data_IF_952869710337
#
_entry.id   IF_952869710337
#
_cell.length_a   1.000
_cell.length_b   1.000
_cell.length_c   1.000
_cell.angle_alpha   90.00
_cell.angle_beta   90.00
_cell.angle_gamma   90.00
#
_symmetry.space_group_name_H-M   'P 1'
#
loop_
_entity.id
_entity.type
_entity.pdbx_description
1 polymer ?
#
# COMPACT_ATOMS: atom_id res chain seq x y z
N UNK A 1 -5.97 16.17 23.49
CA UNK A 1 -6.30 15.51 22.28
C UNK A 1 -4.83 15.25 21.13
N UNK A 2 -4.37 14.26 21.58
CA UNK A 2 -3.50 13.37 20.88
C UNK A 2 -3.96 13.66 19.17
N UNK A 3 -3.63 14.35 18.35
CA UNK A 3 -3.53 13.90 17.28
C UNK A 3 -3.22 13.00 16.20
N UNK A 4 -4.33 12.19 15.19
CA UNK A 4 -4.37 11.05 14.65
C UNK A 4 -3.01 11.37 14.03
N UNK A 5 -1.76 11.18 14.03
CA UNK A 5 -0.83 11.07 12.96
C UNK A 5 -1.34 10.58 11.36
N UNK A 6 -1.07 11.26 10.10
CA UNK A 6 -0.59 10.85 9.47
C UNK A 6 0.45 9.61 9.27
N UNK A 7 -0.36 8.80 8.49
CA UNK A 7 0.31 7.48 8.85
C UNK A 7 0.75 7.15 6.73
N UNK A 8 0.65 7.98 6.02
CA UNK A 8 0.84 7.61 4.60
C UNK A 8 1.27 9.17 3.95
N UNK A 9 2.26 8.96 2.96
CA UNK A 9 3.03 10.14 2.28
C UNK A 9 3.45 9.13 1.00
N UNK A 10 3.39 9.29 -0.14
CA UNK A 10 3.92 9.25 -1.32
C UNK A 10 4.57 9.82 -2.76
N UNK A 11 5.40 9.44 -3.37
CA UNK A 11 5.52 10.69 -4.10
C UNK A 11 5.48 10.40 -5.56
N UNK A 12 5.34 11.63 -6.44
CA UNK A 12 4.81 11.53 -7.72
C UNK A 12 6.23 12.13 -8.61
N UNK A 13 7.27 11.10 -8.94
CA UNK A 13 8.74 11.02 -9.55
C UNK A 13 8.69 12.39 -10.56
N UNK A 14 7.70 11.88 -11.42
CA UNK A 14 7.50 12.81 -12.81
C UNK A 14 7.40 14.23 -12.97
N UNK A 15 6.58 14.56 -11.70
CA UNK A 15 6.20 16.02 -11.54
C UNK A 15 6.56 16.33 -10.55
N UNK A 16 7.92 15.75 -9.62
CA UNK A 16 8.90 16.26 -8.78
C UNK A 16 7.09 16.50 -6.85
N UNK A 17 6.27 16.07 -6.93
CA UNK A 17 5.25 16.18 -5.99
C UNK A 17 5.21 14.96 -4.86
N UNK A 18 4.85 15.71 -3.74
CA UNK A 18 4.39 15.06 -2.93
C UNK A 18 3.27 14.81 -2.54
N UNK A 19 2.42 13.97 -2.33
CA UNK A 19 1.25 13.62 -2.18
C UNK A 19 0.86 12.91 -0.24
N UNK A 20 -0.25 13.59 0.08
CA UNK A 20 -0.28 13.42 1.53
C UNK A 20 -1.76 13.27 1.85
N UNK A 21 -2.13 12.08 2.28
CA UNK A 21 -3.34 12.03 3.15
C UNK A 21 -3.35 12.58 4.08
N UNK A 22 -4.75 13.62 4.37
CA UNK A 22 -4.92 13.91 5.54
C UNK A 22 -6.52 14.04 6.28
N UNK A 23 -6.35 13.00 7.12
CA UNK A 23 -7.15 12.17 7.39
C UNK A 23 -8.38 13.59 8.32
N UNK A 24 -7.94 14.11 9.12
CA UNK A 24 -8.94 14.90 10.03
C UNK A 24 -9.32 16.12 8.90
N UNK A 25 -9.32 16.64 8.07
CA UNK A 25 -9.24 17.22 6.98
C UNK A 25 -10.27 16.39 5.48
N UNK A 26 -10.63 14.78 6.00
CA UNK A 26 -11.01 14.40 4.47
C UNK A 26 -10.29 15.10 3.52
N UNK A 27 -8.88 15.23 2.88
CA UNK A 27 -8.36 15.74 1.72
C UNK A 27 -7.21 15.12 1.62
N UNK A 28 -7.27 14.81 0.31
CA UNK A 28 -5.52 14.60 -0.06
C UNK A 28 -4.51 15.93 -0.56
N UNK A 29 -3.66 16.50 0.18
CA UNK A 29 -2.73 17.80 -0.23
C UNK A 29 -1.65 17.25 -0.96
N UNK A 30 -1.52 18.05 -2.01
CA UNK A 30 -0.14 17.72 -3.30
C UNK A 30 0.79 18.93 -2.71
N UNK A 31 1.72 18.87 -2.27
CA UNK A 31 3.06 19.85 -2.46
C UNK A 31 3.98 19.91 -3.62
N UNK A 32 4.84 20.73 -3.92
CA UNK A 32 6.25 20.83 -4.57
C UNK A 32 7.33 19.81 -3.65
N UNK A 33 7.92 18.92 -4.74
CA UNK A 33 9.03 18.24 -4.26
C UNK A 33 9.73 19.31 -3.20
N UNK A 34 9.84 20.47 -3.44
CA UNK A 34 10.73 21.36 -2.94
C UNK A 34 10.02 22.36 -1.63
N UNK A 35 8.51 21.35 -1.45
CA UNK A 35 8.22 22.18 0.39
C UNK A 35 9.10 22.23 1.20
N UNK A 36 8.74 23.49 1.72
CA UNK A 36 9.55 23.30 3.48
C UNK A 36 8.59 24.26 4.06
N UNK A 37 9.00 23.79 5.61
CA UNK A 37 7.97 24.62 6.72
C UNK A 37 6.44 24.67 6.16
N UNK A 38 6.11 26.04 6.21
CA UNK A 38 4.74 26.70 5.90
C UNK A 38 4.23 26.52 4.66
N UNK A 39 4.89 25.81 3.56
CA UNK A 39 4.51 25.88 2.65
C UNK A 39 3.09 25.46 2.20
N UNK A 40 2.17 25.96 1.30
CA UNK A 40 0.52 25.96 0.91
C UNK A 40 1.23 24.36 0.02
N UNK A 41 -0.02 23.53 0.29
CA UNK A 41 -0.28 22.83 -1.01
C UNK A 41 -0.93 23.24 -2.55
N UNK A 42 0.00 22.78 -3.21
CA UNK A 42 -0.48 23.20 -4.76
C UNK A 42 -1.83 22.83 -5.06
N UNK A 43 -2.19 21.79 -4.54
CA UNK A 43 -3.61 21.45 -4.88
C UNK A 43 -4.21 20.75 -3.83
N UNK A 44 -5.67 20.76 -3.41
CA UNK A 44 -6.10 20.15 -2.26
C UNK A 44 -7.52 19.21 -2.83
N UNK A 45 -7.53 18.02 -2.89
CA UNK A 45 -8.48 17.09 -3.06
C UNK A 45 -9.42 16.90 -2.04
N UNK A 46 -10.82 17.91 -2.11
CA UNK A 46 -11.60 18.00 -0.81
C UNK A 46 -12.77 18.25 -0.90
N UNK A 47 -14.16 17.64 -0.33
CA UNK A 47 -15.28 17.92 -0.21
C UNK A 47 -16.51 16.76 -0.48
N UNK A 48 -17.45 16.99 -0.62
CA UNK A 48 -18.68 15.79 -0.63
C UNK A 48 -18.57 15.22 -1.70
N UNK A 49 -18.12 15.17 -3.06
CA UNK A 49 -17.93 14.56 -3.77
C UNK A 49 -16.74 13.40 -3.95
N UNK A 50 -15.63 13.63 -3.47
CA UNK A 50 -15.07 13.10 -2.68
C UNK A 50 -14.71 11.51 -2.49
N UNK A 51 -15.89 11.39 -1.52
CA UNK A 51 -16.44 10.50 -0.43
C UNK A 51 -15.05 9.90 0.14
N UNK A 52 -13.82 10.69 0.43
CA UNK A 52 -12.69 11.01 1.58
C UNK A 52 -14.00 10.75 2.54
N UNK A 53 -13.13 10.12 3.53
CA UNK A 53 -13.64 10.01 4.86
C UNK A 53 -12.66 9.85 6.23
N UNK A 54 -12.01 9.10 5.67
CA UNK A 54 -11.57 8.77 6.84
C UNK A 54 -9.69 8.05 6.51
N UNK A 55 -9.34 8.38 5.32
CA UNK A 55 -7.98 8.25 4.36
C UNK A 55 -7.30 8.14 5.62
N UNK A 56 -6.19 7.59 5.21
CA UNK A 56 -5.36 6.85 5.98
C UNK A 56 -3.85 6.67 5.58
N UNK A 57 -4.02 6.40 4.09
CA UNK A 57 -2.51 5.90 3.40
C UNK A 57 -3.28 6.11 1.78
N UNK A 58 -2.04 6.37 0.75
CA UNK A 58 -2.52 6.76 -0.97
C UNK A 58 -1.47 5.60 -1.39
N UNK A 59 -1.64 5.36 -2.43
CA UNK A 59 -0.52 5.36 -3.23
C UNK A 59 -0.21 6.41 -4.89
N UNK A 60 0.64 6.37 -5.16
CA UNK A 60 0.76 7.35 -6.53
C UNK A 60 1.25 6.42 -7.66
N UNK A 61 0.17 6.73 -8.88
CA UNK A 61 0.89 5.82 -9.97
C UNK A 61 1.53 7.03 -10.78
N UNK A 62 2.67 7.28 -10.85
CA UNK A 62 3.37 8.20 -11.56
C UNK A 62 3.38 8.14 -13.05
N UNK A 63 3.38 6.77 -13.64
CA UNK A 63 3.46 6.37 -14.91
C UNK A 63 1.91 6.83 -15.66
N UNK A 64 0.88 6.10 -14.65
CA UNK A 64 -0.32 7.14 -15.67
C UNK A 64 -1.26 7.93 -14.78
N UNK A 65 -0.71 8.62 -13.90
CA UNK A 65 -0.96 9.66 -13.09
C UNK A 65 -2.67 9.15 -12.37
N UNK A 66 -2.63 8.76 -11.74
CA UNK A 66 -3.69 8.37 -10.56
C UNK A 66 -2.91 8.21 -9.08
N UNK A 67 -3.80 8.67 -8.36
CA UNK A 67 -4.05 8.40 -6.67
C UNK A 67 -4.76 7.26 -6.44
N UNK A 68 -4.39 6.80 -5.90
CA UNK A 68 -4.72 5.50 -5.00
C UNK A 68 -5.38 5.27 -3.69
N UNK A 69 -6.66 5.50 -2.90
CA UNK A 69 -6.96 5.83 -1.73
C UNK A 69 -7.98 5.25 -1.01
N UNK A 70 -7.30 3.60 -0.46
CA UNK A 70 -8.13 2.68 0.50
C UNK A 70 -8.99 3.67 1.55
N UNK A 71 -10.78 3.12 1.11
CA UNK A 71 -11.58 4.20 2.00
C UNK A 71 -12.48 3.36 2.64
N UNK A 72 -12.49 2.71 3.56
CA UNK A 72 -13.32 1.94 4.11
C UNK A 72 -13.61 0.00 3.38
N UNK A 73 -14.82 -0.07 2.76
CA UNK A 73 -14.88 -0.84 2.14
C UNK A 73 -14.48 -0.76 0.56
N UNK A 74 -13.65 -0.26 0.54
CA UNK A 74 -13.35 0.59 -1.58
C UNK A 74 -11.81 1.11 -1.72
N UNK A 75 -11.50 1.00 -2.57
CA UNK A 75 -10.36 1.68 -3.14
C UNK A 75 -11.30 2.93 -4.09
N UNK A 76 -10.57 4.08 -3.88
CA UNK A 76 -11.03 5.31 -4.63
C UNK A 76 -10.06 5.49 -5.33
N UNK A 77 -10.06 5.86 -6.91
CA UNK A 77 -9.00 6.31 -7.39
C UNK A 77 -9.23 7.88 -8.56
N UNK A 78 -8.33 8.30 -8.21
CA UNK A 78 -8.37 9.96 -8.26
C UNK A 78 -7.48 10.10 -9.42
N UNK A 79 -7.77 11.19 -10.52
CA UNK A 79 -6.33 11.56 -11.46
C UNK A 79 -5.84 12.34 -10.52
N UNK A 80 -4.34 12.40 -10.68
CA UNK A 80 -3.44 13.01 -9.62
C UNK A 80 -2.92 14.32 -10.02
N UNK A 81 -4.32 15.04 -11.36
CA UNK A 81 -4.00 16.55 -11.09
C UNK A 81 -5.01 16.80 -10.75
N UNK A 82 -5.82 16.47 -10.12
CA UNK A 82 -7.50 16.69 -9.84
C UNK A 82 -7.19 17.55 -8.59
N UNK A 83 -8.54 18.85 -8.23
CA UNK A 83 -8.29 19.94 -7.30
C UNK A 83 -9.70 20.07 -7.24
N UNK A 84 -10.02 20.49 -5.37
CA UNK A 84 -10.94 20.72 -5.16
C UNK A 84 -12.22 19.68 -5.04
N UNK A 85 -13.50 20.21 -5.18
CA UNK A 85 -14.77 18.71 -4.98
C UNK A 85 -14.65 18.00 -5.69
N UNK A 86 -14.00 16.97 -6.70
CA UNK A 86 -14.46 16.38 -7.56
C UNK A 86 -14.86 14.60 -6.88
N UNK A 87 -15.20 13.93 -7.86
CA UNK A 87 -15.32 12.58 -7.72
C UNK A 87 -14.60 12.25 -8.16
N UNK A 88 -14.11 10.40 -7.69
CA UNK A 88 -12.96 9.89 -7.87
C UNK A 88 -13.38 9.29 -9.73
N UNK A 89 -12.11 8.76 -10.52
CA UNK A 89 -12.45 8.46 -11.73
C UNK A 89 -12.75 7.17 -11.50
N UNK A 90 -12.63 6.56 -10.42
CA UNK A 90 -13.23 4.62 -10.50
C UNK A 90 -13.21 4.80 -8.72
N UNK A 91 -14.00 3.86 -8.89
CA UNK A 91 -14.67 3.06 -7.37
C UNK A 91 -14.44 1.56 -7.32
N UNK A 92 -13.20 0.77 -7.04
CA UNK A 92 -13.23 -0.61 -6.60
C UNK A 92 -14.23 -0.68 -5.31
N UNK A 93 -15.20 -1.53 -5.05
CA UNK A 93 -16.01 -1.89 -3.90
C UNK A 93 -16.92 -2.73 -4.44
N UNK A 94 -17.23 -3.27 -3.43
CA UNK A 94 -18.09 -4.47 -3.42
C UNK A 94 -17.84 -5.64 -3.01
N UNK A 95 -19.58 -6.69 -3.03
CA UNK A 95 -19.46 -8.24 -2.10
C UNK A 95 -18.45 -8.93 -3.17
N UNK A 96 -17.84 -8.79 -4.17
CA UNK A 96 -17.18 -9.55 -5.11
C UNK A 96 -15.88 -9.86 -5.08
N UNK A 97 -15.27 -8.04 -4.27
CA UNK A 97 -14.08 -7.42 -4.48
C UNK A 97 -13.24 -8.25 -3.13
N UNK A 98 -14.53 -9.29 -2.37
CA UNK A 98 -13.79 -10.16 -1.08
C UNK A 98 -13.45 -8.98 0.08
N UNK A 99 -13.39 -7.76 0.00
CA UNK A 99 -12.74 -7.04 1.34
C UNK A 99 -13.87 -5.84 2.04
N UNK A 100 -14.23 -6.32 3.29
CA UNK A 100 -14.77 -5.43 4.41
C UNK A 100 -13.84 -3.95 4.51
N UNK A 101 -13.08 -4.19 5.04
CA UNK A 101 -12.07 -2.91 4.64
C UNK A 101 -10.72 -2.83 4.39
N UNK A 102 -10.11 -1.75 3.46
CA UNK A 102 -8.85 -1.51 2.88
C UNK A 102 -8.65 -0.69 3.75
N UNK A 103 -7.03 -1.39 4.07
CA UNK A 103 -6.04 -0.52 4.94
C UNK A 103 -4.93 0.17 3.86
N UNK A 104 -4.43 -0.59 3.04
CA UNK A 104 -3.45 -0.18 2.29
C UNK A 104 -3.22 -0.46 0.60
N UNK A 105 -2.74 0.46 0.00
CA UNK A 105 -2.65 0.00 -1.47
C UNK A 105 -1.02 -0.03 -2.09
N UNK A 106 -0.74 -1.10 -3.04
CA UNK A 106 0.22 -0.67 -4.06
C UNK A 106 0.17 -0.97 -5.47
N UNK A 107 1.05 -0.41 -6.33
CA UNK A 107 0.76 -0.30 -7.68
C UNK A 107 2.21 -1.28 -8.43
N UNK A 108 1.90 -1.93 -9.47
CA UNK A 108 3.18 -2.01 -10.38
C UNK A 108 1.93 -1.64 -11.66
N UNK A 109 2.53 -0.58 -12.22
CA UNK A 109 2.05 -0.02 -13.10
C UNK A 109 2.64 -0.81 -14.41
N UNK A 110 4.11 -1.78 -14.61
CA UNK A 110 4.73 -2.39 -15.53
C UNK A 110 3.86 -3.94 -15.94
N UNK A 111 2.99 -4.33 -14.89
CA UNK A 111 2.04 -5.61 -14.80
C UNK A 111 0.80 -5.15 -14.57
N UNK A 112 0.20 -3.97 -14.69
CA UNK A 112 -1.06 -3.19 -14.96
C UNK A 112 -1.56 -4.10 -13.73
N UNK A 113 -1.42 -4.11 -12.41
CA UNK A 113 -2.48 -4.39 -10.72
C UNK A 113 -2.01 -3.67 -10.18
N UNK A 114 -2.82 -3.96 -9.06
CA UNK A 114 -2.76 -3.09 -7.75
C UNK A 114 -2.58 -4.59 -7.14
N UNK A 115 -2.18 -4.33 -5.84
CA UNK A 115 -2.28 -5.22 -4.50
C UNK A 115 -2.91 -4.37 -3.45
N UNK A 116 -4.35 -4.73 -2.70
CA UNK A 116 -4.78 -3.73 -1.89
C UNK A 116 -4.52 -4.66 -0.58
N UNK A 117 -4.00 -4.59 0.40
CA UNK A 117 -4.30 -4.69 1.83
C UNK A 117 -5.28 -4.73 2.50
N UNK A 118 -6.34 -5.77 2.91
CA UNK A 118 -7.73 -5.61 3.05
C UNK A 118 -7.98 -6.45 4.39
N UNK A 119 -9.04 -6.13 4.94
CA UNK A 119 -9.83 -7.55 5.80
C UNK A 119 -10.61 -7.98 4.67
N UNK A 120 -10.98 -9.03 4.71
CA UNK A 120 -12.26 -10.12 5.01
C UNK A 120 -12.66 -10.49 5.63
N UNK A 121 -14.14 -11.34 6.17
CA UNK A 121 -15.10 -11.67 6.96
C UNK A 121 -14.75 -13.15 6.83
N UNK A 122 -14.23 -13.07 7.68
CA UNK A 122 -14.11 -14.71 8.09
C UNK A 122 -15.36 -15.40 7.95
N UNK A 123 -15.58 -16.83 8.13
CA UNK A 123 -16.93 -17.47 8.51
C UNK A 123 -17.45 -17.19 9.70
N UNK A 124 -16.65 -17.40 11.12
CA UNK A 124 -16.73 -16.96 12.29
C UNK A 124 -16.86 -15.14 12.50
N UNK A 125 -16.83 -14.61 11.45
CA UNK A 125 -17.22 -12.92 11.54
C UNK A 125 -16.55 -12.14 11.91
N UNK A 126 -15.09 -12.66 12.22
CA UNK A 126 -13.78 -11.89 12.63
C UNK A 126 -13.03 -11.83 11.09
N UNK A 127 -12.16 -10.13 11.49
CA UNK A 127 -11.53 -9.75 10.52
C UNK A 127 -10.32 -11.04 9.63
N UNK A 128 -10.39 -10.96 8.62
CA UNK A 128 -9.14 -11.96 7.95
C UNK A 128 -8.40 -11.10 7.34
N UNK A 129 -6.93 -10.60 7.54
CA UNK A 129 -6.03 -10.02 6.58
C UNK A 129 -6.02 -11.07 5.46
N UNK A 130 -5.77 -10.01 4.03
CA UNK A 130 -5.71 -10.55 3.30
C UNK A 130 -4.94 -9.13 2.12
N UNK A 131 -4.30 -10.47 1.02
CA UNK A 131 -3.27 -9.11 -0.04
C UNK A 131 -4.59 -9.35 -1.41
N UNK A 132 -5.29 -8.53 -1.82
CA UNK A 132 -5.98 -8.98 -2.81
C UNK A 132 -5.32 -8.11 -4.00
N UNK A 133 -5.28 -9.10 -5.27
CA UNK A 133 -4.72 -8.23 -6.58
C UNK A 133 -5.75 -8.49 -7.35
N UNK A 134 -5.87 -7.16 -7.92
CA UNK A 134 -6.74 -6.78 -9.15
C UNK A 134 -5.88 -6.41 -10.16
N UNK A 135 -6.69 -6.20 -11.84
CA UNK A 135 -6.49 -5.33 -12.14
C UNK A 135 -6.03 -3.72 -12.06
N UNK A 136 -5.07 -3.21 -12.15
CA UNK A 136 -5.09 -1.34 -11.93
C UNK A 136 -6.14 -0.75 -12.09
N UNK A 137 -7.05 -0.76 -13.53
CA UNK A 137 -7.96 -0.39 -13.83
C UNK A 137 -9.32 -1.09 -13.44
N UNK A 138 -9.10 -1.97 -12.60
CA UNK A 138 -10.64 -2.59 -12.13
C UNK A 138 -11.71 -1.21 -11.26
N UNK A 139 -12.70 -1.98 -11.39
CA UNK A 139 -13.71 -0.82 -11.11
C UNK A 139 -15.03 -1.63 -10.83
N UNK A 140 -15.52 -0.70 -9.76
CA UNK A 140 -17.08 -1.62 -8.83
C UNK A 140 -17.01 -3.11 -8.77
N UNK A 141 -18.29 -3.79 -8.39
CA UNK A 141 -17.51 -5.06 -7.91
C UNK A 141 -17.53 -6.17 -8.88
N UNK A 142 -16.34 -6.46 -8.67
CA UNK A 142 -15.40 -7.42 -9.24
C UNK A 142 -14.57 -8.39 -8.57
N UNK A 143 -14.48 -9.35 -8.92
CA UNK A 143 -13.41 -10.39 -7.93
C UNK A 143 -11.71 -9.94 -8.31
N UNK A 144 -10.83 -10.48 -7.25
CA UNK A 144 -9.55 -10.16 -6.97
C UNK A 144 -8.89 -11.43 -8.43
N UNK A 145 -7.78 -11.20 -8.88
CA UNK A 145 -7.27 -12.08 -9.77
C UNK A 145 -6.81 -13.36 -8.82
N UNK A 146 -5.73 -12.97 -7.58
CA UNK A 146 -5.63 -13.96 -6.57
C UNK A 146 -5.81 -13.02 -5.06
N UNK A 147 -5.84 -13.95 -4.19
CA UNK A 147 -6.20 -13.35 -2.64
C UNK A 147 -5.10 -14.29 -2.15
N UNK A 148 -3.96 -13.68 -1.31
CA UNK A 148 -2.91 -13.95 -0.35
C UNK A 148 -3.71 -14.27 1.25
N UNK A 149 -3.74 -15.17 1.86
CA UNK A 149 -4.62 -15.31 3.11
C UNK A 149 -4.89 -16.22 3.77
N UNK A 150 -4.97 -16.39 4.82
CA UNK A 150 -5.25 -17.97 5.57
C UNK A 150 -3.97 -17.95 6.71
N UNK A 151 -4.06 -18.73 7.39
CA UNK A 151 -3.50 -19.21 8.70
C UNK A 151 -1.64 -19.33 7.93
N UNK A 152 -1.65 -19.70 7.36
CA UNK A 152 0.04 -20.24 6.26
C UNK A 152 0.68 -18.51 6.30
N UNK A 153 -0.35 -18.19 5.71
CA UNK A 153 0.36 -17.03 5.46
C UNK A 153 0.93 -15.87 6.46
N UNK A 154 0.73 -16.53 7.45
CA UNK A 154 1.23 -15.49 8.41
C UNK A 154 0.55 -13.61 8.23
N UNK A 155 -0.39 -13.69 7.75
CA UNK A 155 -0.47 -12.32 7.90
C UNK A 155 -1.50 -11.51 9.04
N UNK A 156 -1.42 -10.57 9.88
CA UNK A 156 -1.79 -10.14 11.14
C UNK A 156 -2.27 -8.97 11.15
N UNK A 157 -1.64 -8.39 10.14
CA UNK A 157 -1.92 -6.67 9.75
C UNK A 157 -1.44 -6.47 7.72
N UNK A 158 -2.80 -5.42 8.00
CA UNK A 158 -2.23 -4.85 6.09
C UNK A 158 -1.37 -3.71 6.11
N UNK A 159 -0.73 -3.73 6.96
CA UNK A 159 0.51 -2.57 7.33
C UNK A 159 0.48 -1.80 5.63
N UNK A 160 1.54 -1.03 6.10
CA UNK A 160 2.49 -0.57 4.64
C UNK A 160 2.77 -1.74 3.69
N UNK A 161 2.27 -1.45 2.16
CA UNK A 161 2.59 -2.34 1.55
C UNK A 161 3.40 -1.39 0.24
N UNK A 162 4.53 -2.40 -0.12
CA UNK A 162 5.36 -2.27 -1.63
C UNK A 162 5.48 -3.08 -2.25
N UNK A 163 5.62 -2.70 -3.96
CA UNK A 163 6.24 -3.93 -4.96
C UNK A 163 7.46 -3.24 -5.18
N UNK A 164 8.35 -4.61 -5.57
CA UNK A 164 9.28 -4.38 -6.08
C UNK A 164 9.09 -5.23 -7.70
N UNK A 165 8.81 -4.14 -8.61
CA UNK A 165 8.07 -4.90 -10.29
C UNK A 165 9.07 -5.49 -10.73
N UNK A 166 10.54 -5.43 -10.71
CA UNK A 166 11.31 -6.42 -11.33
C UNK A 166 11.46 -7.68 -10.57
N UNK A 167 11.60 -8.02 -9.31
CA UNK A 167 11.06 -8.98 -8.80
C UNK A 167 9.86 -9.59 -8.88
N UNK A 168 9.15 -8.62 -9.21
CA UNK A 168 7.81 -9.50 -8.70
C UNK A 168 6.96 -9.78 -7.85
N UNK A 169 7.88 -9.34 -6.34
CA UNK A 169 7.54 -9.12 -5.12
C UNK A 169 6.70 -8.12 -4.55
N UNK A 170 6.41 -8.35 -3.39
CA UNK A 170 5.23 -7.72 -2.80
C UNK A 170 5.22 -7.67 -1.13
N UNK A 171 5.97 -6.58 -0.50
CA UNK A 171 6.34 -6.52 0.97
C UNK A 171 4.97 -6.04 1.70
N UNK A 172 5.02 -6.57 3.21
CA UNK A 172 3.72 -5.63 3.91
C UNK A 172 4.79 -5.80 5.16
N UNK A 173 4.52 -4.76 5.87
CA UNK A 173 4.65 -4.94 7.69
C UNK A 173 3.63 -5.53 8.39
N UNK A 174 3.91 -6.22 9.45
CA UNK A 174 3.21 -6.76 10.02
C UNK A 174 3.56 -6.36 11.66
N UNK A 175 2.29 -6.19 12.31
CA UNK A 175 2.58 -5.24 13.17
C UNK A 175 3.00 -6.33 14.51
N UNK A 176 3.16 -7.25 14.52
CA UNK A 176 4.15 -8.45 15.06
C UNK A 176 5.93 -8.55 15.40
N UNK A 177 6.30 -7.29 14.48
CA UNK A 177 7.60 -7.33 14.70
C UNK A 177 8.69 -7.87 13.40
N UNK A 178 7.90 -7.92 12.33
CA UNK A 178 8.79 -8.17 10.55
C UNK A 178 8.00 -7.20 9.89
N UNK A 179 8.52 -7.80 8.40
CA UNK A 179 7.87 -7.44 7.44
C UNK A 179 7.89 -8.72 6.52
N UNK A 180 6.75 -9.27 5.67
CA UNK A 180 6.57 -10.25 5.26
C UNK A 180 6.78 -9.59 3.23
N UNK A 181 7.40 -10.98 2.78
CA UNK A 181 7.64 -11.30 1.52
C UNK A 181 7.14 -12.15 0.40
N UNK A 182 6.05 -11.75 -0.41
CA UNK A 182 5.65 -12.58 -1.35
C UNK A 182 5.94 -12.67 -3.04
N UNK A 183 5.78 -13.31 -3.72
CA UNK A 183 5.46 -13.16 -5.13
C UNK A 183 4.06 -12.81 -5.21
N UNK A 184 3.86 -11.37 -6.91
CA UNK A 184 2.91 -11.23 -7.12
C UNK A 184 2.02 -12.52 -7.34
N UNK A 185 2.53 -13.67 -7.26
CA UNK A 185 1.87 -14.81 -8.54
C UNK A 185 1.41 -15.96 -7.57
N UNK A 186 1.66 -15.38 -5.83
CA UNK A 186 1.16 -15.93 -4.76
C UNK A 186 -0.41 -16.25 -5.36
N UNK A 187 -0.82 -17.30 -4.56
CA UNK A 187 -2.04 -17.35 -4.74
C UNK A 187 -2.93 -18.34 -3.24
N UNK A 188 -4.26 -17.92 -2.44
CA UNK A 188 -4.30 -18.65 -1.47
C UNK A 188 -3.37 -18.53 -0.21
N UNK A 189 -3.66 -19.92 1.10
CA UNK A 189 -2.95 -19.68 2.12
C UNK A 189 -1.59 -20.27 2.15
N UNK A 190 -0.81 -19.51 1.03
CA UNK A 190 0.98 -19.76 1.42
C UNK A 190 1.53 -19.06 1.62
N UNK A 191 2.66 -19.61 2.91
CA UNK A 191 3.49 -18.87 3.63
C UNK A 191 4.33 -17.88 2.84
N UNK A 192 4.81 -17.00 3.47
CA UNK A 192 5.66 -15.52 2.94
C UNK A 192 7.09 -16.52 2.62
N UNK A 193 7.80 -16.00 1.02
CA UNK A 193 8.61 -16.61 0.80
C UNK A 193 9.95 -15.68 1.85
N UNK A 194 9.98 -14.78 2.41
CA UNK A 194 11.46 -14.55 2.98
C UNK A 194 10.46 -13.48 4.14
N UNK A 195 11.19 -12.90 5.15
CA UNK A 195 10.90 -12.36 6.24
C UNK A 195 12.15 -11.38 6.29
N UNK A 196 11.74 -10.16 6.96
CA UNK A 196 12.90 -9.20 7.59
C UNK A 196 12.11 -8.65 8.88
N UNK A 197 13.08 -9.66 10.02
CA UNK A 197 12.83 -8.72 11.33
C UNK A 197 12.36 -10.33 11.80
N UNK A 198 11.74 -10.54 13.15
CA UNK A 198 10.77 -11.56 13.44
C UNK A 198 11.42 -11.68 15.22
N UNK A 199 11.05 -12.98 15.58
CA UNK A 199 11.29 -12.93 17.12
C UNK A 199 12.38 -13.07 17.83
N UNK A 200 13.79 -12.93 16.91
CA UNK A 200 15.19 -12.58 17.19
C UNK A 200 15.50 -11.22 16.99
N UNK A 201 14.64 -10.52 15.70
CA UNK A 201 15.19 -9.46 15.21
C UNK A 201 14.98 -8.10 16.14
N UNK A 202 15.41 -7.09 15.63
CA UNK A 202 15.24 -5.58 16.05
C UNK A 202 13.55 -5.02 16.00
N UNK A 203 13.26 -5.70 14.79
CA UNK A 203 11.67 -5.05 14.42
C UNK A 203 10.50 -5.52 15.92
N UNK A 204 9.99 -4.43 16.29
CA UNK A 204 8.95 -4.67 17.36
C UNK A 204 7.40 -4.13 16.81
N UNK A 205 7.37 -3.20 16.09
CA UNK A 205 6.24 -2.76 15.59
C UNK A 205 6.46 -2.06 14.32
N UNK A 206 6.94 -2.61 13.09
CA UNK A 206 6.92 -1.71 12.26
C UNK A 206 5.60 -1.16 11.41
N UNK A 207 5.93 -0.04 10.84
CA UNK A 207 4.06 0.82 10.52
C UNK A 207 4.56 1.46 8.95
N UNK A 208 6.03 2.21 8.54
CA UNK A 208 6.73 2.16 7.61
C UNK A 208 7.07 1.43 6.40
N UNK A 209 7.46 1.15 5.39
CA UNK A 209 8.12 0.54 4.34
C UNK A 209 8.23 1.78 3.00
N UNK A 210 9.84 1.25 2.70
CA UNK A 210 9.93 1.61 1.33
C UNK A 210 11.17 0.56 0.97
N UNK A 211 11.35 0.85 -0.33
CA UNK A 211 12.65 -0.28 -0.72
C UNK A 211 13.44 0.98 -1.48
N UNK A 212 14.48 0.39 -1.42
CA UNK A 212 15.88 0.96 -2.15
C UNK A 212 16.28 0.09 -2.96
N UNK A 213 15.81 -0.61 -3.95
CA UNK A 213 16.59 -1.95 -5.02
C UNK A 213 18.03 -1.34 -5.34
N UNK A 214 18.78 -0.12 -5.61
CA UNK A 214 19.41 0.43 -5.61
C UNK A 214 20.87 0.12 -5.23
N UNK A 215 20.14 0.21 -3.82
CA UNK A 215 21.28 0.08 -2.51
C UNK A 215 20.70 -1.29 -2.20
N UNK A 216 19.77 -2.55 -2.34
CA UNK A 216 19.34 -3.18 -2.21
C UNK A 216 18.84 -3.51 -0.79
N UNK A 217 18.06 -2.59 -0.83
CA UNK A 217 17.89 -1.98 1.00
C UNK A 217 16.22 -2.15 1.07
N UNK A 218 15.68 -2.59 2.00
CA UNK A 218 14.44 -2.22 2.65
C UNK A 218 14.65 -1.60 3.91
N UNK A 219 13.81 -0.54 3.88
CA UNK A 219 13.62 0.78 4.62
C UNK A 219 12.60 0.36 6.07
N UNK A 220 12.48 0.57 6.88
CA UNK A 220 11.79 0.18 7.75
C UNK A 220 11.72 0.80 8.53
N UNK A 221 10.14 1.70 9.24
CA UNK A 221 9.89 3.02 10.12
C UNK A 221 9.26 1.69 11.46
N UNK A 222 9.62 1.99 12.83
CA UNK A 222 9.19 1.12 13.52
C UNK A 222 8.52 1.86 14.94
N UNK A 223 7.46 2.41 14.80
CA UNK A 223 6.73 2.97 15.68
C UNK A 223 7.22 2.61 17.94
N UNK A 224 7.40 1.81 17.79
CA UNK A 224 7.81 1.30 18.86
C UNK A 224 9.51 1.55 19.33
N UNK A 225 10.05 1.47 18.75
CA UNK A 225 11.38 1.60 18.33
C UNK A 225 11.94 3.21 18.52
N UNK A 226 10.37 3.83 17.68
CA UNK A 226 10.88 5.39 17.64
C UNK A 226 12.38 5.37 16.57
N UNK A 227 12.11 4.62 16.06
CA UNK A 227 13.39 4.65 14.78
C UNK A 227 13.06 4.10 13.21
N UNK A 228 13.88 4.49 12.51
CA UNK A 228 14.25 3.74 10.53
C UNK A 228 15.70 2.73 11.34
N UNK A 229 15.04 1.43 10.95
CA UNK A 229 16.09 0.92 10.29
C UNK A 229 16.45 0.38 8.97
N UNK A 230 17.43 0.03 8.25
CA UNK A 230 17.58 -0.20 7.42
C UNK A 230 18.09 -1.76 6.84
N UNK A 231 17.88 -2.45 6.49
CA UNK A 231 18.23 -3.89 5.97
C UNK A 231 18.72 -4.56 4.16
N UNK A 232 19.92 -4.39 4.32
CA UNK A 232 20.93 -4.39 3.51
C UNK A 232 19.89 -6.43 3.05
N UNK A 233 19.56 -6.83 1.82
CA UNK A 233 19.07 -8.02 1.48
C UNK A 233 18.87 -8.10 -0.02
N UNK A 234 20.27 -8.10 -0.36
CA UNK A 234 20.39 -8.21 -1.73
C UNK A 234 19.57 -9.64 -2.75
N UNK A 235 19.55 -11.02 -2.09
CA UNK A 235 18.95 -11.59 -2.92
C UNK A 235 17.24 -11.60 -2.70
N UNK A 236 16.62 -10.63 -2.28
CA UNK A 236 15.55 -9.65 -2.85
C UNK A 236 15.27 -8.51 -3.92
N UNK A 237 16.32 -7.97 -4.69
CA UNK A 237 16.33 -7.24 -5.61
C UNK A 237 17.03 -7.99 -6.65
N UNK A 238 17.44 -9.08 -6.89
CA UNK A 238 17.75 -9.80 -8.09
C UNK A 238 16.81 -9.67 -9.21
N UNK A 239 16.88 -9.19 -10.39
CA UNK A 239 16.06 -9.14 -11.50
C UNK A 239 15.75 -11.14 -11.67
N UNK A 240 14.72 -11.27 -12.00
CA UNK A 240 14.09 -12.63 -12.04
C UNK A 240 14.86 -12.80 -13.54
N UNK A 241 16.23 -13.69 -13.68
CA UNK A 241 16.34 -14.61 -14.53
C UNK A 241 15.36 -15.53 -14.55
N UNK A 242 14.77 -15.63 -15.78
CA UNK A 242 14.09 -16.97 -16.34
C UNK A 242 14.69 -18.05 -15.62
N UNK A 243 14.99 -18.78 -14.95
CA UNK A 243 15.15 -20.07 -14.75
C UNK A 243 14.12 -20.82 -15.69
N UNK A 244 15.07 -21.33 -16.59
CA UNK A 244 15.05 -21.94 -17.53
C UNK A 244 13.77 -23.04 -17.55
N UNK A 245 12.89 -23.51 -17.71
CA UNK A 245 12.19 -24.64 -17.43
C UNK A 245 13.18 -26.35 -17.41
N UNK A 246 13.31 -26.61 -16.49
CA UNK A 246 13.98 -28.10 -16.72
C UNK A 246 12.44 -28.74 -16.38
#
# INVERSE_FOLDING_TARGET
MLGRTMHGIDYDERRDEIVVPQQFGQAILIFKGSAAGETRPVRVIQGSRTMLTALDRLAVDSVNGEIYVPEGDRVLVFDLQANGNVAPKRVLGGPETGFTAAGSVAIDATRNIIVVGAEARSADGRGLPQLAIFDRTAAGNVKPRRVITGVNSRLNDTGNIRIYPEGGLVFTTQQTGYVAVWSLDDDGDVPPRYTVGGPNGLLQKPRGLDLDPRHNAVIVSDKQLNAVLTYEMPQLFQPITSQAAK
#
